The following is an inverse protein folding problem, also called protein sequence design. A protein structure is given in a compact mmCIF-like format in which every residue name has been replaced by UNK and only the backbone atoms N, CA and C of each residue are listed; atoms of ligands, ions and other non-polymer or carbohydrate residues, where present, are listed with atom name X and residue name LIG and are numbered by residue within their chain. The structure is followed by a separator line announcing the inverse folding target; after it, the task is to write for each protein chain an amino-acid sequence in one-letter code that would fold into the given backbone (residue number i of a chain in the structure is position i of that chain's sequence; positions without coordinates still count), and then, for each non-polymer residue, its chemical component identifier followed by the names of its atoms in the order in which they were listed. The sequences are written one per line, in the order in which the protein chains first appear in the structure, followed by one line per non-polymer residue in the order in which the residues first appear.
data_IF_865690429202
#
_entry.id   IF_865690429202
#
_cell.length_a   1.000
_cell.length_b   1.000
_cell.length_c   1.000
_cell.angle_alpha   90.00
_cell.angle_beta   90.00
_cell.angle_gamma   90.00
#
_symmetry.space_group_name_H-M   'P 1'
#
loop_
_entity.id
_entity.type
_entity.pdbx_description
1 polymer ?
#
# COMPACT_ATOMS: atom_id res chain seq x y z
N UNK A 1 12.97 -18.88 35.64
CA UNK A 1 13.68 -18.09 33.59
C UNK A 1 12.69 -18.33 32.31
N UNK A 2 11.84 -17.88 32.19
CA UNK A 2 10.71 -17.29 31.35
C UNK A 2 11.30 -16.90 30.38
N UNK A 3 12.14 -18.17 29.19
CA UNK A 3 12.74 -17.86 28.20
C UNK A 3 11.55 -17.41 27.10
N UNK A 4 11.28 -15.75 27.01
CA UNK A 4 10.30 -15.02 25.79
C UNK A 4 11.22 -15.48 24.55
N UNK A 5 10.74 -16.21 23.72
CA UNK A 5 11.21 -16.52 22.29
C UNK A 5 11.66 -15.19 21.52
N UNK A 6 12.37 -14.82 21.53
CA UNK A 6 12.39 -12.88 20.36
C UNK A 6 11.65 -13.03 19.43
N UNK A 7 11.34 -11.72 19.38
CA UNK A 7 10.45 -11.47 18.53
C UNK A 7 10.53 -11.64 16.99
N UNK A 8 11.75 -12.01 16.59
CA UNK A 8 11.93 -12.38 15.04
C UNK A 8 11.27 -13.91 15.03
N UNK A 9 11.09 -14.42 15.97
CA UNK A 9 10.39 -16.18 16.14
C UNK A 9 9.03 -16.33 15.89
N UNK A 10 8.02 -14.83 16.79
CA UNK A 10 6.53 -14.82 16.10
C UNK A 10 6.70 -14.07 14.88
N UNK A 11 7.17 -13.61 14.15
CA UNK A 11 7.00 -13.04 12.96
C UNK A 11 6.98 -14.49 12.22
N UNK A 12 7.75 -15.31 12.16
CA UNK A 12 7.99 -16.38 11.05
C UNK A 12 6.91 -17.44 11.37
N UNK A 13 6.06 -17.57 12.41
CA UNK A 13 4.75 -18.38 12.79
C UNK A 13 3.56 -18.15 11.75
N UNK A 14 3.60 -17.29 11.08
CA UNK A 14 2.39 -16.48 10.31
C UNK A 14 2.20 -16.88 8.84
N UNK A 15 2.69 -17.18 8.35
CA UNK A 15 2.53 -17.83 6.83
C UNK A 15 2.30 -19.32 6.50
N UNK A 16 2.66 -19.76 7.65
CA UNK A 16 2.54 -21.53 7.31
C UNK A 16 1.03 -22.00 7.08
N UNK A 17 -0.02 -21.54 7.69
CA UNK A 17 -1.53 -22.24 7.73
C UNK A 17 -2.25 -21.41 6.28
N UNK A 18 -2.27 -21.09 5.49
CA UNK A 18 -2.96 -21.13 4.12
C UNK A 18 -2.68 -21.35 3.11
N UNK A 19 -2.57 -22.85 3.16
CA UNK A 19 -2.60 -23.74 1.88
C UNK A 19 -3.92 -24.72 1.39
N UNK A 20 -4.86 -24.34 0.42
CA UNK A 20 -5.25 -25.83 -0.35
C UNK A 20 -5.15 -25.80 -1.12
N UNK A 21 -5.42 -27.33 -1.93
CA UNK A 21 -4.71 -27.87 -2.92
C UNK A 21 -5.09 -26.99 -3.87
N UNK A 22 -3.67 -27.09 -5.01
CA UNK A 22 -3.62 -26.52 -6.09
C UNK A 22 -4.43 -27.63 -7.50
N UNK A 23 -5.21 -26.82 -8.23
CA UNK A 23 -5.67 -27.62 -9.13
C UNK A 23 -4.91 -26.85 -10.71
N UNK A 24 -4.29 -27.80 -10.87
CA UNK A 24 -3.51 -27.69 -12.48
C UNK A 24 -4.66 -27.45 -13.45
N UNK A 25 -4.52 -26.27 -13.91
CA UNK A 25 -5.15 -25.34 -15.24
C UNK A 25 -3.90 -25.49 -16.36
N UNK A 26 -3.78 -26.69 -17.80
CA UNK A 26 -3.27 -27.03 -18.86
C UNK A 26 -3.45 -25.42 -19.50
N UNK A 27 -2.24 -25.29 -20.30
CA UNK A 27 -2.69 -24.00 -21.41
C UNK A 27 -3.10 -24.32 -22.57
N UNK A 28 -3.84 -22.93 -23.33
CA UNK A 28 -4.54 -22.69 -24.36
C UNK A 28 -3.09 -22.40 -25.21
N UNK A 29 -3.33 -22.94 -26.82
CA UNK A 29 -2.16 -22.77 -27.62
C UNK A 29 -2.92 -20.98 -28.19
N UNK A 30 -1.62 -20.42 -28.70
CA UNK A 30 -1.82 -19.10 -29.62
C UNK A 30 -2.07 -19.92 -31.30
N UNK A 31 -2.77 -18.86 -31.74
CA UNK A 31 -2.82 -18.27 -33.25
C UNK A 31 -2.54 -17.34 -33.95
N UNK A 32 -2.42 -17.41 -35.16
CA UNK A 32 -1.68 -16.21 -35.48
C UNK A 32 -2.49 -15.50 -37.10
N UNK A 33 -2.11 -14.25 -37.04
CA UNK A 33 -2.23 -12.72 -38.15
C UNK A 33 -2.79 -13.72 -39.15
N UNK A 34 -3.95 -13.02 -39.85
CA UNK A 34 -3.18 -12.97 -41.11
C UNK A 34 -3.99 -11.00 -41.63
N UNK A 35 -3.29 -10.45 -42.78
CA UNK A 35 -4.23 -9.24 -43.59
C UNK A 35 -5.08 -9.26 -43.99
N UNK A 36 -5.53 -8.20 -44.57
CA UNK A 36 -5.58 -7.26 -45.58
C UNK A 36 -7.12 -6.04 -45.16
N UNK A 37 -6.56 -4.72 -46.04
CA UNK A 37 -6.97 -3.74 -46.14
C UNK A 37 -7.99 -3.94 -47.11
N UNK A 38 -8.79 -2.86 -47.10
CA UNK A 38 -9.61 -2.42 -48.07
C UNK A 38 -9.78 -0.80 -47.89
N UNK A 39 -9.98 0.19 -48.78
CA UNK A 39 -10.45 1.84 -48.60
C UNK A 39 -12.03 1.33 -49.35
N UNK A 40 -12.52 1.64 -49.16
CA UNK A 40 -13.60 3.21 -49.87
C UNK A 40 -14.18 4.06 -48.89
N UNK A 41 -14.27 5.73 -49.19
CA UNK A 41 -14.55 6.45 -49.18
C UNK A 41 -16.27 6.96 -49.72
N UNK A 42 -17.38 7.35 -48.57
CA UNK A 42 -18.38 7.81 -49.10
C UNK A 42 -18.77 8.48 -48.06
N UNK A 43 -18.58 10.04 -48.61
CA UNK A 43 -19.69 11.00 -48.34
C UNK A 43 -20.35 11.41 -47.00
N UNK A 44 -20.14 12.66 -47.11
CA UNK A 44 -21.28 13.01 -45.04
C UNK A 44 -22.41 13.77 -45.74
N UNK A 45 -23.24 12.90 -44.32
CA UNK A 45 -24.78 13.82 -44.56
C UNK A 45 -24.29 14.73 -43.20
N UNK A 46 -25.38 15.73 -42.86
CA UNK A 46 -25.18 16.58 -41.68
C UNK A 46 -26.04 16.48 -40.45
N UNK A 47 -25.27 16.02 -39.22
CA UNK A 47 -26.38 16.63 -37.98
C UNK A 47 -26.33 15.44 -37.29
N UNK A 48 -25.09 15.27 -36.01
CA UNK A 48 -25.44 15.04 -34.90
C UNK A 48 -25.17 15.37 -33.58
N UNK A 49 -25.70 15.91 -32.67
CA UNK A 49 -25.22 16.58 -31.87
C UNK A 49 -23.65 16.35 -31.20
N UNK A 50 -22.38 16.83 -30.43
CA UNK A 50 -21.80 15.97 -29.61
C UNK A 50 -22.13 15.72 -28.40
N UNK A 51 -22.34 14.54 -28.77
CA UNK A 51 -22.32 13.88 -27.16
C UNK A 51 -21.05 13.94 -26.39
N UNK A 52 -21.24 14.81 -25.32
CA UNK A 52 -20.22 15.38 -24.60
C UNK A 52 -19.34 14.19 -24.17
N UNK A 53 -17.78 14.44 -24.36
CA UNK A 53 -16.82 13.56 -24.18
C UNK A 53 -17.11 13.29 -22.77
N UNK A 54 -17.01 12.08 -22.42
CA UNK A 54 -17.17 12.32 -20.46
C UNK A 54 -15.28 11.44 -20.86
N UNK A 55 -14.97 12.95 -19.86
CA UNK A 55 -13.18 12.46 -19.94
C UNK A 55 -13.27 11.06 -18.91
N UNK A 56 -12.22 10.08 -19.73
CA UNK A 56 -12.20 9.00 -18.68
C UNK A 56 -11.81 9.53 -17.18
N UNK A 57 -13.08 9.05 -16.65
CA UNK A 57 -12.77 9.70 -15.08
C UNK A 57 -11.27 8.74 -14.83
N UNK A 58 -10.39 9.84 -14.43
CA UNK A 58 -9.19 10.04 -13.56
C UNK A 58 -8.55 8.62 -12.62
N UNK A 59 -7.98 7.51 -12.84
CA UNK A 59 -8.00 6.39 -12.04
C UNK A 59 -6.90 7.25 -10.74
N UNK A 60 -7.05 6.99 -9.57
CA UNK A 60 -5.97 7.94 -8.41
C UNK A 60 -4.39 7.19 -8.00
N UNK A 61 -3.53 7.83 -8.59
CA UNK A 61 -2.44 7.06 -8.36
C UNK A 61 -1.70 7.04 -7.07
N UNK A 62 -1.37 5.88 -7.30
CA UNK A 62 -0.56 5.56 -6.00
C UNK A 62 0.15 4.86 -5.53
N UNK A 63 1.29 5.30 -4.79
CA UNK A 63 2.83 4.45 -4.41
C UNK A 63 2.66 3.43 -3.28
N UNK A 64 2.49 2.70 -3.57
CA UNK A 64 2.38 1.06 -2.86
C UNK A 64 3.47 1.15 -2.20
N UNK A 65 3.63 0.81 -0.42
CA UNK A 65 5.24 0.59 0.00
C UNK A 65 5.06 -0.82 0.77
N UNK A 66 6.09 -1.53 0.46
CA UNK A 66 5.88 -2.97 1.03
C UNK A 66 6.48 -3.08 2.52
N UNK A 67 5.98 -3.79 3.26
CA UNK A 67 6.58 -4.60 4.28
C UNK A 67 7.59 -4.78 4.23
N UNK A 68 8.55 -4.70 6.02
CA UNK A 68 9.62 -5.22 6.55
C UNK A 68 10.21 -6.55 5.52
N UNK A 69 11.13 -6.16 5.11
CA UNK A 69 12.24 -7.32 4.43
C UNK A 69 11.45 -8.09 3.32
N UNK A 70 10.77 -7.46 2.56
CA UNK A 70 9.80 -8.07 1.02
C UNK A 70 10.20 -6.94 -0.14
N UNK A 71 9.49 -6.94 -1.22
CA UNK A 71 9.76 -5.84 -2.01
C UNK A 71 8.23 -5.71 -2.79
N UNK A 72 8.39 -4.63 -3.67
CA UNK A 72 6.99 -3.87 -4.16
C UNK A 72 6.37 -5.21 -5.09
N UNK A 73 7.18 -6.18 -6.00
CA UNK A 73 6.84 -7.11 -6.48
C UNK A 73 5.91 -8.12 -5.67
N UNK A 74 6.40 -8.51 -4.44
CA UNK A 74 5.72 -9.45 -3.19
C UNK A 74 4.59 -8.79 -3.23
N UNK A 75 4.38 -7.76 -2.65
CA UNK A 75 3.45 -6.79 -2.42
C UNK A 75 2.16 -6.87 -3.71
N UNK A 76 2.85 -6.26 -4.64
CA UNK A 76 1.76 -6.63 -6.00
C UNK A 76 1.32 -7.54 -6.19
N UNK A 77 1.99 -8.81 -6.03
CA UNK A 77 1.33 -10.23 -5.62
C UNK A 77 -0.01 -10.48 -5.02
N UNK A 78 0.50 -9.87 -4.20
CA UNK A 78 -1.01 -9.78 -2.42
C UNK A 78 -1.76 -9.18 -3.02
N UNK A 79 -1.73 -8.12 -3.30
CA UNK A 79 -2.49 -7.18 -3.67
C UNK A 79 -3.28 -7.38 -4.98
N UNK A 80 -2.83 -8.17 -6.18
CA UNK A 80 -3.56 -8.55 -6.81
C UNK A 80 -4.38 -9.97 -6.73
N UNK A 81 -4.51 -9.95 -5.85
CA UNK A 81 -5.63 -10.90 -4.75
C UNK A 81 -7.12 -10.01 -4.62
N UNK A 82 -6.92 -9.16 -4.97
CA UNK A 82 -8.04 -8.07 -4.92
C UNK A 82 -8.81 -8.39 -6.28
N UNK A 83 -10.45 -8.04 -5.96
CA UNK A 83 -11.26 -8.00 -7.52
C UNK A 83 -10.96 -7.21 -8.43
N UNK A 84 -10.81 -7.37 -9.52
CA UNK A 84 -10.70 -6.41 -10.74
C UNK A 84 -11.29 -4.88 -10.54
N UNK A 85 -12.84 -5.25 -10.26
CA UNK A 85 -13.85 -3.91 -9.92
C UNK A 85 -13.03 -2.83 -8.75
N UNK A 86 -12.39 -3.34 -8.38
CA UNK A 86 -11.10 -2.89 -7.39
C UNK A 86 -10.07 -2.12 -8.70
N UNK A 87 -8.93 -3.23 -8.84
CA UNK A 87 -7.51 -2.62 -9.19
C UNK A 87 -7.80 -2.05 -10.41
N UNK A 88 -8.70 -2.17 -11.19
CA UNK A 88 -9.00 -1.19 -12.66
C UNK A 88 -9.69 0.41 -12.21
N UNK A 89 -9.70 0.47 -11.32
CA UNK A 89 -9.94 1.64 -10.75
C UNK A 89 -9.02 2.45 -10.03
N UNK A 90 -7.78 2.03 -9.72
CA UNK A 90 -6.57 2.44 -9.14
C UNK A 90 -5.28 2.41 -9.93
N UNK A 91 -4.74 3.14 -10.43
CA UNK A 91 -3.48 3.65 -10.87
C UNK A 91 -2.00 3.16 -9.95
N UNK A 92 -1.34 1.70 -9.64
CA UNK A 92 -0.61 1.24 -8.25
C UNK A 92 0.32 1.22 -8.82
N UNK A 93 1.58 1.39 -8.37
CA UNK A 93 2.85 2.18 -8.31
C UNK A 93 3.65 1.27 -7.74
N UNK A 94 4.20 -0.12 -7.63
CA UNK A 94 4.85 -0.41 -6.54
C UNK A 94 6.67 -0.27 -6.13
N UNK A 95 6.79 0.20 -4.79
CA UNK A 95 8.50 0.35 -5.40
C UNK A 95 8.47 -0.47 -4.29
N UNK A 96 10.19 -0.18 -5.00
CA UNK A 96 11.28 -1.34 -3.41
C UNK A 96 12.13 -0.37 -2.83
N UNK A 97 11.89 -1.07 -1.60
CA UNK A 97 13.04 0.06 -0.75
C UNK A 97 14.21 0.46 -0.62
N UNK A 98 14.84 1.40 -0.88
CA UNK A 98 16.14 1.98 -1.21
C UNK A 98 17.23 0.77 -0.29
N UNK A 99 17.17 0.30 0.72
CA UNK A 99 18.10 -0.80 1.37
C UNK A 99 17.52 -1.97 1.43
N UNK A 100 18.86 -3.08 0.69
CA UNK A 100 18.73 -4.62 0.98
C UNK A 100 18.42 -4.58 2.22
N UNK A 101 17.81 -6.08 2.36
CA UNK A 101 17.57 -6.85 4.16
C UNK A 101 18.40 -6.96 4.30
N UNK A 102 18.78 -6.55 5.12
CA UNK A 102 20.18 -7.43 6.29
C UNK A 102 19.64 -8.22 6.65
N UNK A 103 18.83 -9.23 6.93
CA UNK A 103 18.99 -10.55 7.63
C UNK A 103 17.38 -11.10 6.72
N UNK A 104 16.92 -12.09 7.10
CA UNK A 104 15.86 -12.83 7.29
C UNK A 104 14.81 -12.52 7.00
N UNK A 105 13.86 -12.91 5.76
CA UNK A 105 12.65 -11.97 5.61
C UNK A 105 11.71 -13.56 6.14
N UNK A 106 10.43 -12.75 6.77
CA UNK A 106 9.35 -13.92 6.64
C UNK A 106 8.85 -14.88 5.42
N UNK A 107 8.81 -14.24 4.62
CA UNK A 107 8.73 -14.61 2.93
C UNK A 107 9.49 -15.81 2.34
N UNK A 108 10.81 -15.77 3.48
CA UNK A 108 11.91 -17.17 2.47
C UNK A 108 10.75 -17.76 2.47
N UNK A 109 11.09 -18.81 1.29
CA UNK A 109 10.70 -20.20 1.18
C UNK A 109 9.06 -20.00 0.07
N UNK A 110 8.63 -18.92 0.34
CA UNK A 110 7.54 -18.67 -0.26
C UNK A 110 7.27 -17.77 -1.43
N UNK A 111 8.21 -16.68 -1.18
CA UNK A 111 8.61 -16.01 -2.45
C UNK A 111 10.47 -15.24 -2.31
N UNK A 112 10.58 -15.73 -3.54
CA UNK A 112 12.39 -15.20 -3.61
C UNK A 112 12.59 -14.31 -3.74
N UNK A 113 13.84 -13.92 -3.52
CA UNK A 113 14.90 -12.63 -2.79
C UNK A 113 15.02 -11.90 -4.37
N UNK A 114 15.57 -10.55 -4.92
CA UNK A 114 15.56 -9.72 -3.65
C UNK A 114 14.60 -9.09 -2.44
N UNK A 115 14.55 -8.81 -1.37
CA UNK A 115 13.92 -8.61 -0.35
C UNK A 115 14.54 -6.50 0.03
N UNK A 116 13.86 -6.38 0.14
CA UNK A 116 14.60 -4.85 0.56
C UNK A 116 13.50 -4.50 2.37
N UNK A 117 14.19 -2.96 2.20
CA UNK A 117 13.41 -2.40 3.58
C UNK A 117 13.63 -0.75 3.31
N UNK A 118 12.65 -0.26 4.09
CA UNK A 118 12.51 1.18 4.05
C UNK A 118 13.16 1.98 4.83
N UNK A 119 13.94 1.49 5.99
CA UNK A 119 14.25 1.87 7.09
C UNK A 119 15.09 0.74 7.86
N UNK A 120 16.05 0.78 8.43
CA UNK A 120 16.56 -0.06 9.40
C UNK A 120 16.05 0.08 10.55
N UNK A 121 15.31 -0.38 11.56
CA UNK A 121 15.60 0.02 12.88
C UNK A 121 16.43 -1.10 13.74
N UNK A 122 16.82 -0.86 15.43
CA UNK A 122 17.37 -1.50 15.98
C UNK A 122 15.76 -2.96 16.71
N UNK A 123 16.14 -3.58 17.21
CA UNK A 123 15.56 -4.85 17.39
C UNK A 123 14.79 -4.51 18.39
N UNK A 124 14.16 -3.68 19.31
CA UNK A 124 13.16 -2.84 20.09
C UNK A 124 12.73 -1.83 19.62
N UNK A 125 12.57 -1.84 17.98
CA UNK A 125 12.25 -0.54 17.54
C UNK A 125 12.56 0.86 18.07
N UNK A 126 13.32 1.19 18.91
CA UNK A 126 12.99 2.62 19.77
C UNK A 126 14.34 3.49 18.82
N UNK A 127 15.13 2.66 17.67
CA UNK A 127 15.69 3.48 16.99
C UNK A 127 16.04 3.31 15.90
N UNK A 128 16.08 3.99 14.63
CA UNK A 128 15.97 4.30 12.89
C UNK A 128 16.90 4.71 12.81
N UNK A 129 17.46 4.10 11.69
CA UNK A 129 19.01 4.84 10.68
C UNK A 129 17.86 4.78 9.12
N UNK A 130 18.32 5.38 8.13
CA UNK A 130 18.37 5.74 6.97
C UNK A 130 16.98 6.25 7.04
N UNK A 131 16.38 6.72 8.01
CA UNK A 131 14.72 6.88 8.10
C UNK A 131 14.87 8.08 6.82
N UNK A 132 15.62 8.84 6.75
CA UNK A 132 15.45 10.69 6.28
C UNK A 132 15.97 10.52 5.02
N UNK A 133 16.85 9.68 4.28
CA UNK A 133 17.00 9.22 3.36
C UNK A 133 16.45 8.60 2.75
N UNK A 134 15.50 7.75 3.01
CA UNK A 134 14.39 6.84 2.22
C UNK A 134 13.09 7.85 2.07
N UNK A 135 12.60 8.97 2.83
CA UNK A 135 11.92 10.36 2.50
C UNK A 135 12.65 10.93 1.40
N UNK A 136 13.83 11.37 1.53
CA UNK A 136 14.39 11.53 0.13
C UNK A 136 14.05 10.93 -1.02
N UNK A 137 14.53 9.59 -1.34
CA UNK A 137 14.22 8.52 -2.21
C UNK A 137 12.69 9.05 -2.59
N UNK A 138 11.81 8.63 -1.84
CA UNK A 138 10.31 9.13 -2.49
C UNK A 138 10.01 10.19 -2.81
N UNK A 139 10.84 11.19 -2.01
CA UNK A 139 10.00 12.52 -2.89
C UNK A 139 11.03 12.28 -4.24
N UNK A 140 12.38 12.12 -4.62
CA UNK A 140 12.84 12.35 -6.17
C UNK A 140 12.53 11.20 -6.91
N UNK A 141 11.76 10.03 -6.10
CA UNK A 141 10.38 8.94 -7.20
C UNK A 141 9.44 9.91 -7.68
N UNK A 142 8.90 10.41 -6.66
CA UNK A 142 7.36 11.42 -6.95
C UNK A 142 8.00 12.98 -7.55
N UNK A 143 8.82 13.29 -7.56
CA UNK A 143 9.61 14.38 -8.94
C UNK A 143 9.46 13.64 -10.02
N UNK A 144 9.99 13.09 -10.29
CA UNK A 144 10.73 12.53 -11.51
C UNK A 144 9.21 11.54 -12.33
N UNK A 145 8.48 11.13 -11.34
CA UNK A 145 7.22 9.74 -11.97
C UNK A 145 5.90 10.61 -11.96
N UNK A 146 5.75 11.62 -11.02
CA UNK A 146 4.86 12.33 -10.88
C UNK A 146 3.88 12.50 -11.60
N UNK A 147 2.72 13.18 -11.25
CA UNK A 147 1.77 13.15 -10.04
C UNK A 147 1.43 12.18 -9.63
N UNK A 148 1.36 12.13 -8.17
CA UNK A 148 0.83 10.69 -7.32
C UNK A 148 -0.26 11.53 -6.51
N UNK A 149 -1.33 10.99 -6.34
CA UNK A 149 -2.42 11.13 -5.19
C UNK A 149 -2.19 10.88 -3.70
N UNK A 150 -1.84 9.39 -3.54
CA UNK A 150 -1.67 9.12 -2.22
C UNK A 150 -1.22 7.79 -2.00
N UNK A 151 -1.27 6.93 -0.78
CA UNK A 151 -0.26 6.17 -0.61
C UNK A 151 -0.57 4.91 -0.16
N UNK A 152 -0.56 3.49 -0.51
CA UNK A 152 -0.81 2.83 -0.17
C UNK A 152 0.75 1.96 0.96
N UNK A 153 0.41 1.58 1.58
CA UNK A 153 1.75 1.08 2.91
C UNK A 153 1.13 -0.27 3.56
N UNK A 154 1.43 -1.49 3.44
CA UNK A 154 1.67 -2.67 4.32
C UNK A 154 2.77 -2.47 5.08
N UNK A 155 2.44 -2.86 6.50
CA UNK A 155 3.50 -3.19 7.58
C UNK A 155 4.37 -1.86 7.93
N UNK A 156 5.51 -1.89 7.45
CA UNK A 156 6.62 -1.14 7.46
C UNK A 156 6.35 0.23 6.88
N UNK A 157 5.88 -0.43 5.39
CA UNK A 157 5.20 0.79 4.47
C UNK A 157 3.80 1.69 4.83
N UNK A 158 2.91 1.05 5.87
CA UNK A 158 1.83 1.30 6.73
C UNK A 158 2.37 2.09 7.74
N UNK A 159 3.27 1.89 8.54
CA UNK A 159 3.74 3.03 9.33
C UNK A 159 4.48 4.37 9.19
N UNK A 160 5.63 3.98 7.58
CA UNK A 160 5.91 4.79 6.75
C UNK A 160 4.86 5.88 6.10
N UNK A 161 4.26 5.04 5.36
CA UNK A 161 2.60 5.93 4.94
C UNK A 161 1.86 7.02 6.13
N UNK A 162 1.52 6.30 7.03
CA UNK A 162 0.93 6.74 7.63
C UNK A 162 1.57 8.30 8.38
N UNK A 163 2.89 8.34 8.78
CA UNK A 163 3.72 9.52 9.05
C UNK A 163 3.70 10.29 8.21
N UNK A 164 3.52 9.98 6.90
CA UNK A 164 4.04 10.99 5.76
C UNK A 164 3.12 12.54 5.68
N UNK A 165 1.65 12.57 5.40
CA UNK A 165 1.17 13.95 5.96
C UNK A 165 1.56 14.61 7.13
N UNK A 166 2.03 14.19 7.99
CA UNK A 166 2.33 14.79 9.15
C UNK A 166 3.29 15.35 8.96
N UNK A 167 4.59 14.35 9.00
CA UNK A 167 6.17 15.04 7.84
C UNK A 167 5.99 16.24 7.42
N UNK A 168 4.96 15.88 6.04
CA UNK A 168 4.82 17.06 4.94
C UNK A 168 4.52 18.62 5.63
N UNK A 169 3.47 17.99 6.37
CA UNK A 169 2.31 19.40 6.64
C UNK A 169 3.28 20.16 7.82
N UNK A 170 4.37 19.47 8.64
CA UNK A 170 5.67 20.06 9.03
C UNK A 170 6.56 20.59 8.00
N UNK A 171 6.51 20.38 6.82
CA UNK A 171 7.51 20.82 6.17
C UNK A 171 9.00 20.16 6.01
N UNK A 172 8.79 19.03 6.44
CA UNK A 172 10.25 18.37 6.75
C UNK A 172 9.91 17.13 5.36
N UNK A 173 9.23 16.71 4.81
CA UNK A 173 9.89 15.79 4.06
C UNK A 173 8.59 16.15 3.01
N UNK A 174 9.09 15.35 1.26
CA UNK A 174 8.10 15.61 0.55
C UNK A 174 7.49 17.24 0.44
N UNK A 175 8.53 18.23 0.70
CA UNK A 175 7.82 19.64 0.49
C UNK A 175 7.78 20.14 -0.83
N UNK A 176 8.83 19.37 -2.31
CA UNK A 176 8.35 20.15 -3.46
C UNK A 176 7.50 18.84 -4.39
N UNK A 177 6.72 17.95 -3.49
CA UNK A 177 5.63 17.53 -3.95
C UNK A 177 4.26 18.04 -4.27
N UNK A 178 3.03 17.53 -4.50
CA UNK A 178 1.93 17.71 -4.37
C UNK A 178 1.74 17.05 -3.11
N UNK A 179 0.30 18.03 -2.00
CA UNK A 179 0.53 17.54 -1.01
C UNK A 179 -0.68 15.69 -1.28
N UNK A 180 -0.32 15.52 -0.38
CA UNK A 180 -1.03 13.65 -0.09
C UNK A 180 -2.27 13.76 0.22
N UNK A 181 -3.20 13.64 -0.67
CA UNK A 181 -4.52 12.95 -0.76
C UNK A 181 -5.51 12.19 0.25
N UNK A 182 -4.28 10.98 -0.13
CA UNK A 182 -5.49 10.39 0.74
C UNK A 182 -4.28 8.78 1.48
N UNK A 183 -4.99 8.30 2.09
CA UNK A 183 -4.05 6.74 2.16
C UNK A 183 -4.69 5.78 2.59
N UNK A 184 -4.14 4.33 1.84
CA UNK A 184 -4.48 3.08 2.60
C UNK A 184 -3.55 2.69 3.01
N UNK A 185 -4.13 2.17 4.35
CA UNK A 185 -3.36 1.42 5.51
C UNK A 185 -3.26 0.15 6.15
N UNK A 186 -2.61 -0.94 5.49
CA UNK A 186 -3.03 -2.51 5.71
C UNK A 186 -1.81 -2.77 7.13
N UNK A 187 -2.43 -3.01 7.96
CA UNK A 187 -1.28 -3.45 9.06
C UNK A 187 -0.40 -2.14 9.64
N UNK A 188 -1.03 -1.13 9.46
CA UNK A 188 -0.22 0.05 9.87
C UNK A 188 0.08 0.03 11.12
N UNK A 189 0.97 1.13 11.48
CA UNK A 189 1.05 2.20 13.20
C UNK A 189 1.72 3.13 13.01
N UNK A 190 1.80 3.56 14.38
CA UNK A 190 2.49 4.96 14.56
C UNK A 190 3.85 5.05 15.25
N UNK A 191 4.08 5.96 14.73
CA UNK A 191 5.83 6.21 15.09
C UNK A 191 5.98 7.20 16.37
N UNK A 192 6.06 6.81 17.98
CA UNK A 192 5.73 6.61 18.86
C UNK A 192 4.52 6.13 19.40
N UNK A 193 4.13 5.13 18.97
CA UNK A 193 2.99 4.55 19.59
C UNK A 193 3.79 3.41 20.85
N UNK A 194 3.15 2.24 21.37
CA UNK A 194 3.63 2.17 22.15
C UNK A 194 4.52 0.90 22.14
N UNK A 195 4.49 0.65 20.35
CA UNK A 195 5.69 -0.38 20.02
C UNK A 195 6.77 -0.26 19.06
N UNK A 196 6.15 1.42 18.72
CA UNK A 196 7.62 1.91 17.62
C UNK A 196 8.00 3.38 18.16
N UNK A 197 9.64 3.18 18.44
CA UNK A 197 9.87 4.67 19.27
C UNK A 197 9.59 5.99 18.04
N UNK A 198 10.00 7.29 18.99
CA UNK A 198 9.41 8.12 17.86
C UNK A 198 10.78 8.95 17.19
N UNK A 199 11.26 8.38 15.92
CA UNK A 199 12.35 9.31 15.15
C UNK A 199 12.21 10.76 15.24
N UNK A 200 13.16 11.27 15.14
CA UNK A 200 13.16 12.67 15.32
C UNK A 200 12.39 13.54 14.10
N UNK A 201 12.51 13.54 13.18
CA UNK A 201 11.71 13.84 11.90
C UNK A 201 10.19 13.32 11.77
N UNK A 202 9.80 12.32 13.12
CA UNK A 202 8.39 12.06 12.77
C UNK A 202 7.70 12.82 14.32
N UNK A 203 8.34 13.36 14.93
CA UNK A 203 8.12 13.77 16.49
C UNK A 203 7.16 14.66 16.17
N UNK A 204 6.47 15.05 15.16
CA UNK A 204 5.05 16.20 15.32
C UNK A 204 4.07 15.10 13.85
N UNK A 205 4.35 14.20 13.33
CA UNK A 205 4.00 13.79 12.65
C UNK A 205 2.31 13.58 12.88
N UNK A 206 1.77 13.31 14.23
CA UNK A 206 0.72 12.96 14.53
C UNK A 206 0.31 14.42 15.72
N UNK A 207 0.86 15.18 15.62
CA UNK A 207 0.53 16.51 16.58
C UNK A 207 -0.69 17.32 16.24
N UNK A 208 -0.95 16.93 15.21
CA UNK A 208 -2.45 17.27 14.89
C UNK A 208 -3.12 16.11 14.33
N UNK A 209 -4.61 15.98 13.77
CA UNK A 209 -5.48 14.88 13.39
C UNK A 209 -5.42 15.49 11.78
N UNK A 210 -4.83 14.29 11.16
CA UNK A 210 -4.64 13.86 9.86
C UNK A 210 -5.71 13.65 9.07
N UNK A 211 -5.79 14.77 8.36
CA UNK A 211 -7.67 15.42 8.18
C UNK A 211 -7.46 14.67 6.36
N UNK A 212 -6.58 13.91 5.72
CA UNK A 212 -6.93 13.46 4.34
C UNK A 212 -7.54 12.31 4.42
N UNK A 213 -8.19 11.64 3.37
CA UNK A 213 -9.29 10.65 3.47
C UNK A 213 -8.16 9.37 3.73
N UNK A 214 -8.54 8.29 4.94
CA UNK A 214 -8.00 7.21 4.84
C UNK A 214 -8.50 5.81 5.44
N UNK A 215 -7.91 4.78 4.68
CA UNK A 215 -8.44 3.18 4.97
C UNK A 215 -7.73 2.97 5.85
N UNK A 216 -8.18 1.91 6.52
CA UNK A 216 -7.38 1.35 7.11
C UNK A 216 -7.72 -0.38 7.65
N UNK A 217 -6.77 -1.29 7.05
CA UNK A 217 -7.10 -2.46 7.27
C UNK A 217 -6.61 -3.35 8.79
N UNK A 218 -7.43 -3.38 9.25
CA UNK A 218 -6.93 -4.06 10.85
C UNK A 218 -7.37 -5.32 10.95
N UNK A 219 -5.88 -6.21 11.43
CA UNK A 219 -6.30 -7.26 11.62
C UNK A 219 -7.61 -8.03 12.93
N UNK A 220 -7.98 -9.26 13.00
CA UNK A 220 -8.63 -9.33 14.41
C UNK A 220 -8.09 -9.28 15.89
N UNK A 221 -8.03 -9.16 16.72
CA UNK A 221 -7.87 -8.11 18.27
C UNK A 221 -6.93 -9.39 18.79
N UNK A 222 -6.88 -10.26 18.12
CA UNK A 222 -5.72 -12.04 18.75
C UNK A 222 -4.56 -11.74 18.09
N UNK A 223 -4.81 -10.52 16.86
CA UNK A 223 -2.92 -10.40 15.83
C UNK A 223 -2.34 -9.27 16.55
N UNK A 224 -1.11 -9.69 16.76
CA UNK A 224 -0.26 -8.54 17.51
C UNK A 224 0.08 -6.89 16.78
N UNK A 225 -0.13 -7.11 15.65
CA UNK A 225 -0.65 -5.02 15.16
C UNK A 225 -1.94 -4.73 15.49
N UNK A 226 -2.67 -5.69 16.14
CA UNK A 226 -4.42 -5.31 16.00
C UNK A 226 -4.32 -3.61 16.89
N UNK A 227 -3.79 -3.65 18.12
CA UNK A 227 -3.41 -2.60 19.16
C UNK A 227 -2.99 -1.47 18.41
N UNK A 228 -1.64 -1.76 17.26
CA UNK A 228 -1.15 -0.61 17.11
C UNK A 228 -2.01 0.27 15.69
N UNK A 229 -2.89 -0.73 15.54
CA UNK A 229 -3.46 -0.47 13.86
C UNK A 229 -4.75 0.34 14.39
N UNK A 230 -5.45 -0.13 15.60
CA UNK A 230 -6.49 0.38 16.48
C UNK A 230 -5.80 2.11 17.03
N UNK A 231 -4.83 1.81 18.02
CA UNK A 231 -3.80 3.51 18.40
C UNK A 231 -3.97 4.20 16.86
N UNK A 232 -3.66 3.81 16.14
CA UNK A 232 -3.27 4.53 14.61
C UNK A 232 -4.71 5.53 14.59
N UNK A 233 -5.81 4.60 14.60
CA UNK A 233 -6.91 5.43 13.95
C UNK A 233 -7.25 6.74 15.22
N UNK A 234 -6.78 6.94 16.26
CA UNK A 234 -7.35 8.34 17.09
C UNK A 234 -5.94 9.79 16.47
N UNK A 235 -5.10 9.17 15.12
CA UNK A 235 -4.27 10.51 14.54
C UNK A 235 -5.01 10.93 13.45
N UNK A 236 -6.16 10.26 12.84
CA UNK A 236 -6.86 10.42 11.72
C UNK A 236 -7.92 11.22 11.83
N UNK A 237 -8.55 11.58 10.95
CA UNK A 237 -10.26 12.26 11.05
C UNK A 237 -11.12 11.65 9.92
N UNK A 238 -12.38 10.61 10.86
CA UNK A 238 -12.82 9.90 10.50
C UNK A 238 -12.02 9.06 9.68
N UNK A 239 -11.41 7.95 9.73
CA UNK A 239 -10.74 6.86 9.21
C UNK A 239 -11.69 5.75 8.74
N UNK A 240 -11.78 5.68 7.61
CA UNK A 240 -12.86 4.26 7.37
C UNK A 240 -12.06 2.90 7.53
N UNK A 241 -12.67 1.82 8.24
CA UNK A 241 -11.62 0.36 8.59
C UNK A 241 -12.32 -0.76 8.00
N UNK A 242 -11.48 -1.36 7.91
CA UNK A 242 -12.13 -2.93 7.32
C UNK A 242 -11.10 -3.76 8.06
N UNK A 243 -11.85 -4.63 8.84
CA UNK A 243 -11.41 -5.66 10.15
C UNK A 243 -11.41 -7.07 9.04
N UNK A 244 -10.42 -7.75 9.28
CA UNK A 244 -10.44 -8.85 8.95
C UNK A 244 -10.01 -9.81 9.51
N UNK A 245 -10.14 -11.77 9.84
CA UNK A 245 -9.68 -12.79 9.91
C UNK A 245 -8.22 -13.17 9.64
N UNK A 246 -7.97 -12.85 8.50
CA UNK A 246 -6.80 -13.08 7.96
C UNK A 246 -5.48 -12.26 9.10
N UNK A 247 -4.16 -13.23 9.44
CA UNK A 247 -3.07 -12.73 9.99
C UNK A 247 -2.61 -11.31 9.08
N UNK A 248 -1.32 -11.28 9.81
CA UNK A 248 -0.50 -10.31 9.48
C UNK A 248 -0.16 -10.50 7.64
N UNK A 249 -0.89 -9.73 6.86
CA UNK A 249 -1.04 -9.77 5.72
C UNK A 249 -2.00 -8.96 4.81
N UNK A 250 -2.05 -8.42 3.59
CA UNK A 250 -2.83 -7.93 2.64
C UNK A 250 -3.87 -8.76 2.78
N UNK A 251 -4.76 -8.57 2.97
CA UNK A 251 -5.87 -8.71 2.86
C UNK A 251 -6.82 -9.37 1.62
N UNK A 252 -7.53 -10.74 1.57
CA UNK A 252 -8.43 -10.87 0.54
C UNK A 252 -9.95 -10.35 0.71
N UNK A 253 -9.71 -9.58 0.38
CA UNK A 253 -11.82 -9.29 0.32
C UNK A 253 -12.67 -9.85 0.43
N UNK A 254 -13.69 -9.95 1.44
CA UNK A 254 -15.04 -10.26 1.47
C UNK A 254 -16.03 -9.50 0.81
N UNK A 255 -17.09 -9.51 0.31
CA UNK A 255 -18.24 -8.61 -0.23
C UNK A 255 -18.17 -7.42 0.55
N UNK A 256 -18.30 -7.47 1.72
CA UNK A 256 -18.63 -6.68 2.82
C UNK A 256 -17.85 -5.43 3.00
N UNK A 257 -16.37 -6.20 2.31
CA UNK A 257 -14.91 -5.53 2.61
C UNK A 257 -14.73 -4.93 1.16
N UNK A 258 -15.17 -5.37 -0.25
CA UNK A 258 -14.89 -4.81 -1.68
C UNK A 258 -16.59 -3.58 -1.54
N UNK A 259 -17.27 -4.04 -0.72
CA UNK A 259 -18.30 -2.71 -1.40
C UNK A 259 -18.05 -1.48 -0.62
N UNK A 260 -16.79 -1.99 0.70
CA UNK A 260 -16.63 -0.41 1.70
C UNK A 260 -15.45 0.46 0.76
N UNK A 261 -14.55 -0.91 0.17
CA UNK A 261 -13.43 -0.59 -0.38
C UNK A 261 -13.73 0.52 -1.74
N UNK A 262 -14.87 -0.20 -2.66
CA UNK A 262 -15.09 1.01 -3.76
C UNK A 262 -16.19 2.22 -3.13
N UNK A 263 -16.74 1.82 -1.91
CA UNK A 263 -17.08 3.64 -1.75
C UNK A 263 -15.51 4.37 -1.03
N UNK A 264 -14.92 3.64 -0.44
CA UNK A 264 -13.88 4.58 -0.60
C UNK A 264 -13.14 4.65 -1.73
N UNK A 265 -13.04 4.42 -2.54
CA UNK A 265 -12.33 4.53 -4.36
C UNK A 265 -12.95 5.67 -4.71
N UNK A 266 -14.86 5.38 -4.85
CA UNK A 266 -15.14 6.79 -4.86
C UNK A 266 -15.21 8.08 -4.62
N UNK A 267 -14.85 8.13 -3.09
CA UNK A 267 -14.89 9.49 -2.42
C UNK A 267 -13.54 9.93 -2.78
N UNK A 268 -12.42 9.06 -2.91
CA UNK A 268 -10.43 9.84 -3.32
C UNK A 268 -10.39 10.12 -4.79
N UNK A 269 -11.55 9.67 -5.59
CA UNK A 269 -11.65 9.75 -7.01
C UNK A 269 -12.33 11.73 -7.31
N UNK A 270 -12.46 11.78 -5.76
CA UNK A 270 -13.70 12.71 -5.97
C UNK A 270 -12.86 14.49 -5.86
N UNK A 271 -11.51 13.95 -5.80
CA UNK A 271 -10.63 14.75 -4.60
C UNK A 271 -9.53 15.37 -5.29
#
# INVERSE_FOLDING_TARGET
MNGQLPLVKQAMLIIQSSQSPRHHLTPLPKKALSRTADREAETMAPGEAEEGQTQPERRPRIICLHGFRTSGKILRTLVERWHESILQKLDLVFLDGPYPAQGKSAVEGIFDPPYYEWFQANEDFTEYANLEECLRYIESYMLENGPFDGFLGFSQGGLLAAALPGIQAQGLALTKVPKIKFLIIISGAKFGGSKFGMPPIAANAFSSPIRCPSLHFIEDQTSFMSSEGIALLDSFVEPVVIHHAQKHTVPRLDDRSEETMLRFIEKITNI
#
